data_IF_360080548485
#
_entry.id   IF_360080548485
#
_cell.length_a   1.000
_cell.length_b   1.000
_cell.length_c   1.000
_cell.angle_alpha   90.00
_cell.angle_beta   90.00
_cell.angle_gamma   90.00
#
_symmetry.space_group_name_H-M   'P 1'
#
loop_
_entity.id
_entity.type
_entity.pdbx_description
1 polymer ?
#
# COMPACT_ATOMS: atom_id res chain seq x y z
N UNK A 1 75.91 -39.77 -21.92
CA UNK A 1 75.14 -40.76 -22.49
C UNK A 1 74.85 -40.42 -21.21
N UNK A 2 73.44 -41.04 -21.39
CA UNK A 2 72.46 -41.42 -20.58
C UNK A 2 71.35 -40.36 -19.91
N UNK A 3 70.33 -40.40 -20.84
CA UNK A 3 68.79 -39.79 -20.68
C UNK A 3 68.18 -40.08 -19.66
N UNK A 4 67.33 -38.98 -18.65
CA UNK A 4 66.49 -39.37 -17.59
C UNK A 4 65.09 -38.61 -17.82
N UNK A 5 63.94 -39.34 -18.56
CA UNK A 5 62.82 -38.83 -19.16
C UNK A 5 62.51 -38.31 -17.26
N UNK A 6 61.91 -36.79 -17.24
CA UNK A 6 61.10 -36.59 -15.73
C UNK A 6 59.56 -36.99 -16.53
N UNK A 7 58.52 -37.73 -15.96
CA UNK A 7 57.65 -37.88 -15.96
C UNK A 7 56.75 -36.74 -14.91
N UNK A 8 56.31 -35.33 -15.69
CA UNK A 8 55.21 -34.53 -15.21
C UNK A 8 53.79 -35.21 -14.54
N UNK A 9 53.77 -35.40 -13.82
CA UNK A 9 52.20 -35.84 -13.53
C UNK A 9 51.33 -34.38 -13.27
N UNK A 10 50.22 -34.02 -14.22
CA UNK A 10 49.39 -33.45 -14.02
C UNK A 10 48.30 -33.94 -13.21
N UNK A 11 48.01 -33.18 -11.74
CA UNK A 11 47.01 -33.32 -10.73
C UNK A 11 45.79 -32.36 -11.33
N UNK A 12 44.57 -33.04 -11.75
CA UNK A 12 43.81 -32.69 -12.08
C UNK A 12 42.82 -32.50 -10.98
N UNK A 13 42.77 -31.12 -10.48
CA UNK A 13 41.73 -30.74 -9.74
C UNK A 13 40.43 -30.77 -9.65
N UNK A 14 39.49 -31.83 -9.60
CA UNK A 14 38.34 -31.64 -9.36
C UNK A 14 37.77 -30.70 -8.81
N UNK A 15 37.46 -29.24 -8.82
CA UNK A 15 36.48 -28.48 -8.38
C UNK A 15 34.87 -28.70 -8.82
N UNK A 16 34.64 -29.53 -7.84
CA UNK A 16 32.94 -29.81 -7.91
C UNK A 16 32.47 -28.39 -7.52
N UNK A 17 31.04 -28.20 -8.29
CA UNK A 17 30.30 -26.76 -7.04
C UNK A 17 29.55 -26.95 -5.72
N UNK A 18 30.09 -26.08 -4.83
CA UNK A 18 29.38 -26.19 -3.78
C UNK A 18 27.96 -25.97 -3.75
N UNK A 19 27.25 -26.18 -4.18
CA UNK A 19 25.75 -25.81 -3.99
C UNK A 19 25.66 -25.27 -2.38
N UNK A 20 25.56 -24.05 -2.44
CA UNK A 20 25.09 -23.30 -1.46
C UNK A 20 23.29 -23.48 -1.08
N UNK A 21 23.03 -24.30 -0.42
CA UNK A 21 21.43 -24.99 -0.26
C UNK A 21 21.13 -23.48 0.92
N UNK A 22 20.46 -22.54 0.48
CA UNK A 22 20.16 -21.43 0.99
C UNK A 22 18.68 -22.21 2.08
N UNK A 23 18.74 -22.78 3.27
CA UNK A 23 18.14 -22.87 3.89
C UNK A 23 16.90 -21.61 4.61
N UNK A 24 15.50 -21.41 3.61
CA UNK A 24 14.80 -20.68 3.60
C UNK A 24 14.31 -21.19 5.44
N UNK A 25 15.11 -20.60 6.32
CA UNK A 25 14.69 -20.65 7.56
C UNK A 25 13.11 -20.54 7.77
N UNK A 26 11.59 -21.66 8.12
CA UNK A 26 10.72 -21.46 8.25
C UNK A 26 10.29 -20.45 9.03
N UNK A 27 9.56 -19.13 8.99
CA UNK A 27 9.46 -18.21 9.72
C UNK A 27 8.28 -19.00 10.78
N UNK A 28 8.75 -19.19 12.38
CA UNK A 28 8.54 -19.83 13.27
C UNK A 28 6.89 -19.27 13.62
N UNK A 29 6.10 -17.91 12.87
CA UNK A 29 4.98 -17.39 13.33
C UNK A 29 3.62 -18.21 12.65
N UNK A 30 2.83 -18.12 13.66
CA UNK A 30 1.39 -19.05 13.16
C UNK A 30 0.79 -18.27 12.23
N UNK A 31 1.19 -16.63 12.00
CA UNK A 31 0.47 -16.41 10.58
C UNK A 31 1.08 -16.04 9.35
N UNK A 32 0.51 -15.49 8.60
CA UNK A 32 1.32 -15.23 7.02
C UNK A 32 1.07 -13.78 7.51
N UNK A 33 1.67 -12.67 6.31
CA UNK A 33 1.70 -11.40 5.88
C UNK A 33 0.24 -11.48 5.34
N UNK A 34 -0.61 -10.67 5.17
CA UNK A 34 -1.79 -10.78 4.76
C UNK A 34 -1.83 -9.10 3.52
N UNK A 35 -2.61 -8.36 2.87
CA UNK A 35 -2.74 -7.24 2.68
C UNK A 35 -2.32 -6.04 3.97
N UNK A 36 -2.02 -4.85 3.45
CA UNK A 36 -2.07 -3.63 4.17
C UNK A 36 -3.25 -3.04 3.75
N UNK A 37 -3.40 -2.65 5.08
CA UNK A 37 -4.82 -1.46 5.40
C UNK A 37 -4.59 0.07 5.68
N UNK A 38 -4.89 1.05 4.83
CA UNK A 38 -5.31 1.99 5.60
C UNK A 38 -6.31 2.77 6.10
N UNK A 39 -6.70 3.27 7.38
CA UNK A 39 -7.97 3.92 7.90
C UNK A 39 -7.95 4.55 7.88
N UNK A 40 -8.63 6.18 7.31
CA UNK A 40 -8.53 7.39 7.48
C UNK A 40 -10.11 7.53 8.32
N UNK A 41 -10.10 8.01 9.69
CA UNK A 41 -11.12 8.74 10.48
C UNK A 41 -11.62 9.70 9.90
N UNK A 42 -12.75 10.17 9.51
CA UNK A 42 -13.23 11.59 9.14
C UNK A 42 -14.64 12.02 10.10
N UNK A 43 -14.71 13.27 10.43
CA UNK A 43 -15.96 13.70 10.79
C UNK A 43 -16.06 14.89 9.82
N UNK A 44 -17.55 14.94 9.59
CA UNK A 44 -18.16 15.78 9.17
C UNK A 44 -18.35 17.30 9.67
N UNK A 45 -18.69 18.52 9.35
CA UNK A 45 -18.95 19.74 10.49
C UNK A 45 -20.28 19.15 9.92
N UNK A 46 -20.79 20.01 11.05
CA UNK A 46 -22.21 20.21 11.30
C UNK A 46 -23.01 19.94 10.38
N UNK A 47 -23.89 19.19 9.67
CA UNK A 47 -25.18 19.80 8.75
C UNK A 47 -24.37 19.44 7.53
N UNK A 48 -22.81 18.88 7.29
CA UNK A 48 -22.43 18.90 6.18
C UNK A 48 -21.89 17.24 5.63
N UNK A 49 -22.46 16.31 6.52
CA UNK A 49 -22.17 14.52 5.98
C UNK A 49 -22.93 14.16 4.79
N UNK A 50 -24.13 15.01 4.46
CA UNK A 50 -24.87 14.76 2.64
C UNK A 50 -23.48 15.26 1.82
N UNK A 51 -22.83 16.23 2.58
CA UNK A 51 -22.37 16.94 0.74
C UNK A 51 -20.88 16.31 1.05
N UNK A 52 -20.56 16.06 2.21
CA UNK A 52 -19.18 14.82 2.05
C UNK A 52 -19.26 13.74 1.66
N UNK A 53 -20.43 12.67 1.69
CA UNK A 53 -21.20 11.49 1.06
C UNK A 53 -20.99 11.62 -0.58
N UNK A 54 -21.52 13.05 -0.90
CA UNK A 54 -21.77 13.39 -2.23
C UNK A 54 -20.42 13.34 -3.10
N UNK A 55 -19.42 13.95 -2.46
CA UNK A 55 -18.16 14.23 -3.03
C UNK A 55 -17.58 12.54 -2.84
N UNK A 56 -17.03 12.36 -1.74
CA UNK A 56 -17.30 10.62 -2.12
C UNK A 56 -17.62 9.81 -2.79
N UNK A 57 -19.05 9.88 -3.15
CA UNK A 57 -19.60 8.91 -4.34
C UNK A 57 -18.78 9.55 -5.74
N UNK A 58 -18.80 10.69 -6.47
CA UNK A 58 -18.58 11.35 -7.37
C UNK A 58 -16.66 11.91 -7.09
N UNK A 59 -16.29 12.05 -6.83
CA UNK A 59 -14.75 12.74 -7.04
C UNK A 59 -13.60 11.90 -6.50
N UNK A 60 -13.69 11.27 -4.65
CA UNK A 60 -13.05 9.90 -3.79
C UNK A 60 -13.43 9.18 -4.66
N UNK A 61 -14.52 8.55 -5.29
CA UNK A 61 -14.90 6.95 -6.02
C UNK A 61 -13.92 6.95 -7.08
N UNK A 62 -14.28 8.07 -8.32
CA UNK A 62 -13.69 7.87 -9.39
C UNK A 62 -11.99 7.95 -8.94
N UNK A 63 -11.13 8.59 -8.23
CA UNK A 63 -9.75 8.37 -7.94
C UNK A 63 -9.31 6.94 -7.37
N UNK A 64 -10.23 6.28 -6.26
CA UNK A 64 -9.78 5.08 -6.19
C UNK A 64 -10.10 3.76 -7.25
N UNK A 65 -11.09 4.27 -8.03
CA UNK A 65 -11.98 3.31 -9.19
C UNK A 65 -10.10 3.68 -10.07
N UNK A 66 -9.63 4.58 -10.24
CA UNK A 66 -8.46 5.08 -11.41
C UNK A 66 -7.38 4.48 -10.48
N UNK A 67 -6.95 4.55 -9.17
CA UNK A 67 -5.85 4.05 -8.72
C UNK A 67 -5.87 2.34 -8.48
N UNK A 68 -7.13 1.74 -8.69
CA UNK A 68 -7.22 0.54 -8.59
C UNK A 68 -7.25 -0.28 -10.21
N UNK A 69 -7.75 0.98 -10.85
CA UNK A 69 -7.31 0.14 -12.81
C UNK A 69 -5.74 0.07 -12.32
N UNK A 70 -4.99 0.93 -11.97
CA UNK A 70 -3.69 1.46 -11.92
C UNK A 70 -2.89 0.59 -11.34
N UNK A 71 -3.41 -0.57 -10.39
CA UNK A 71 -2.93 -1.86 -10.19
C UNK A 71 -2.16 -0.84 -8.39
N UNK A 72 -2.36 0.13 -7.72
CA UNK A 72 -1.99 0.95 -6.40
C UNK A 72 -2.82 0.52 -5.35
N UNK A 73 -4.34 0.06 -5.96
CA UNK A 73 -5.01 -0.32 -4.77
C UNK A 73 -5.51 -1.78 -5.03
N UNK A 74 -5.72 -2.70 -4.42
CA UNK A 74 -6.46 -3.63 -4.48
C UNK A 74 -8.10 -3.54 -4.16
N UNK A 75 -8.77 -2.56 -3.14
CA UNK A 75 -10.05 -2.46 -3.00
C UNK A 75 -10.22 -1.29 -1.84
N UNK A 76 -11.16 -0.63 -1.87
CA UNK A 76 -11.51 0.49 -0.99
C UNK A 76 -13.16 0.40 -0.51
N UNK A 77 -13.34 0.92 0.62
CA UNK A 77 -14.74 1.23 1.24
C UNK A 77 -14.52 1.85 1.83
N UNK A 78 -15.90 2.25 2.24
CA UNK A 78 -16.36 3.57 3.05
C UNK A 78 -17.06 2.65 4.51
N UNK A 79 -17.00 3.17 5.52
CA UNK A 79 -17.87 2.78 6.50
C UNK A 79 -18.22 3.69 7.38
N UNK A 80 -20.13 4.02 7.57
CA UNK A 80 -20.23 4.85 8.49
C UNK A 80 -20.82 4.34 9.66
N UNK A 81 -20.09 5.52 10.44
CA UNK A 81 -20.37 4.76 11.75
C UNK A 81 -21.58 5.25 12.22
N UNK A 82 -22.32 4.68 13.54
CA UNK A 82 -22.99 5.24 14.42
C UNK A 82 -22.32 5.75 15.51
N UNK A 83 -22.49 7.14 15.84
CA UNK A 83 -21.09 8.13 16.39
C UNK A 83 -22.32 7.90 17.97
N UNK A 84 -21.38 7.41 19.17
CA UNK A 84 -21.93 7.59 20.13
C UNK A 84 -21.44 8.49 21.08
N UNK A 85 -20.23 9.55 20.85
CA UNK A 85 -20.01 10.68 21.32
C UNK A 85 -19.33 11.69 20.61
N UNK A 86 -19.24 13.24 20.65
CA UNK A 86 -19.31 13.88 19.65
C UNK A 86 -17.68 14.12 19.81
N UNK A 87 -16.64 12.90 19.85
CA UNK A 87 -15.48 12.80 19.61
C UNK A 87 -15.06 11.58 18.52
N UNK A 88 -16.47 10.77 18.50
CA UNK A 88 -16.03 9.89 17.12
C UNK A 88 -16.04 10.09 15.76
N UNK A 89 -15.66 9.57 15.10
CA UNK A 89 -15.37 9.82 13.45
C UNK A 89 -16.78 9.42 13.40
N UNK A 90 -17.22 9.79 12.12
CA UNK A 90 -19.06 9.56 11.55
C UNK A 90 -18.70 8.98 10.05
N UNK A 91 -17.36 8.64 9.60
CA UNK A 91 -16.78 7.82 8.57
C UNK A 91 -15.63 7.44 8.46
N UNK A 92 -15.05 6.11 7.88
CA UNK A 92 -13.83 5.70 8.27
C UNK A 92 -13.92 5.16 6.35
N UNK A 93 -12.91 5.73 6.35
CA UNK A 93 -11.85 5.80 4.65
C UNK A 93 -11.01 4.58 4.53
N UNK A 94 -11.54 3.22 3.87
CA UNK A 94 -10.60 2.31 3.96
C UNK A 94 -9.95 2.12 2.58
N UNK A 95 -8.15 1.67 2.41
CA UNK A 95 -8.12 1.63 1.33
C UNK A 95 -7.16 0.45 1.48
N UNK A 96 -7.26 -0.49 0.81
CA UNK A 96 -6.40 -1.67 1.29
C UNK A 96 -5.24 -1.81 -0.41
N UNK A 97 -3.87 -2.32 0.21
CA UNK A 97 -3.10 -2.45 -0.56
C UNK A 97 -2.30 -3.69 -0.79
N UNK A 98 -1.79 -4.10 -1.87
CA UNK A 98 -1.05 -6.05 -1.63
C UNK A 98 -0.14 -6.11 -0.91
N UNK A 99 0.54 -5.61 -0.31
CA UNK A 99 1.63 -5.24 0.51
C UNK A 99 2.06 -4.08 0.99
N UNK A 100 3.51 -3.69 2.02
CA UNK A 100 4.14 -2.37 2.51
C UNK A 100 4.85 -1.87 1.06
N UNK A 101 5.11 -3.11 -0.08
CA UNK A 101 5.96 -2.18 -0.68
C UNK A 101 5.07 -1.34 -2.03
N UNK A 102 3.99 -1.77 -1.99
CA UNK A 102 2.70 -1.17 -3.15
C UNK A 102 2.81 0.31 -2.32
N UNK A 103 3.23 1.02 -0.77
CA UNK A 103 3.09 2.54 -0.34
C UNK A 103 4.40 2.76 -1.06
N UNK A 104 5.80 2.39 -1.70
CA UNK A 104 6.88 3.06 -2.23
C UNK A 104 6.49 3.80 -3.08
N UNK A 105 6.75 4.81 -3.11
CA UNK A 105 6.62 5.96 -3.72
C UNK A 105 5.19 6.33 -3.85
N UNK A 106 3.89 5.83 -3.22
CA UNK A 106 2.71 6.09 -3.79
C UNK A 106 2.11 7.90 -3.95
N UNK A 107 2.91 8.46 -3.03
CA UNK A 107 2.20 9.55 -2.63
C UNK A 107 2.22 10.33 -4.51
N UNK A 108 3.54 10.27 -5.05
CA UNK A 108 3.86 10.46 -6.43
C UNK A 108 2.66 9.77 -7.58
N UNK A 109 2.62 8.72 -7.40
CA UNK A 109 1.73 7.97 -8.25
C UNK A 109 0.10 8.26 -7.77
N UNK A 110 -0.29 8.52 -6.77
CA UNK A 110 -1.57 9.18 -6.30
C UNK A 110 -1.38 10.61 -7.04
N UNK A 111 -0.24 11.27 -7.50
CA UNK A 111 -0.26 12.72 -7.87
C UNK A 111 -0.73 12.78 -9.55
N UNK A 112 -0.58 11.53 -9.96
CA UNK A 112 -0.74 11.28 -11.58
C UNK A 112 -2.45 10.71 -11.50
N UNK A 113 -3.05 10.21 -10.19
CA UNK A 113 -4.41 9.82 -10.34
C UNK A 113 -5.07 11.18 -9.64
N UNK A 114 -4.91 12.21 -9.15
CA UNK A 114 -5.33 13.49 -9.05
C UNK A 114 -5.35 14.13 -10.18
N UNK A 115 -4.09 14.60 -10.97
CA UNK A 115 -4.60 15.24 -12.26
C UNK A 115 -5.48 14.46 -13.23
N UNK A 116 -5.38 13.03 -13.45
CA UNK A 116 -6.53 12.14 -13.99
C UNK A 116 -8.13 12.73 -13.88
N UNK A 117 -7.80 12.99 -12.68
CA UNK A 117 -9.60 12.75 -12.20
C UNK A 117 -10.04 14.56 -11.81
N UNK A 118 -8.93 15.26 -11.48
CA UNK A 118 -9.43 16.38 -11.21
C UNK A 118 -8.88 17.55 -12.25
N UNK A 119 -8.12 16.89 -13.19
CA UNK A 119 -7.50 17.73 -14.26
C UNK A 119 -6.08 18.23 -14.39
N UNK A 120 -5.64 18.94 -12.75
CA UNK A 120 -4.56 19.34 -12.75
C UNK A 120 -4.08 19.47 -10.74
N UNK A 121 -2.98 19.33 -10.54
CA UNK A 121 -2.70 19.12 -9.05
C UNK A 121 -2.79 20.46 -8.18
N UNK A 122 -3.02 21.61 -9.13
CA UNK A 122 -3.35 22.26 -8.40
C UNK A 122 -5.03 22.55 -8.72
N UNK A 123 -5.99 22.20 -9.31
CA UNK A 123 -7.09 22.16 -9.21
C UNK A 123 -7.71 20.78 -7.96
N UNK A 124 -6.54 19.95 -7.70
CA UNK A 124 -6.83 18.71 -6.60
C UNK A 124 -6.26 19.89 -5.36
N UNK A 125 -5.39 20.29 -5.00
CA UNK A 125 -5.39 21.17 -3.81
C UNK A 125 -6.58 22.32 -3.58
N UNK A 126 -6.93 22.72 -5.00
CA UNK A 126 -8.13 23.48 -4.26
C UNK A 126 -9.25 22.86 -3.68
N UNK A 127 -9.65 21.66 -4.41
CA UNK A 127 -10.69 20.59 -4.19
C UNK A 127 -10.50 19.74 -2.08
N UNK A 128 -8.77 19.89 -2.27
CA UNK A 128 -8.99 19.38 -0.83
C UNK A 128 -8.99 20.80 0.36
N UNK A 129 -8.46 21.81 0.03
CA UNK A 129 -8.90 23.23 0.85
C UNK A 129 -10.28 23.32 0.94
N UNK A 130 -11.35 23.04 0.43
CA UNK A 130 -12.51 23.43 -0.32
C UNK A 130 -13.44 22.26 0.75
N UNK A 131 -12.69 20.90 0.78
CA UNK A 131 -13.18 19.54 1.94
C UNK A 131 -12.97 19.65 2.57
N UNK A 132 -11.70 20.64 3.25
CA UNK A 132 -11.11 21.27 4.46
C UNK A 132 -12.51 22.07 5.15
N UNK A 133 -13.04 22.35 4.99
CA UNK A 133 -14.38 23.41 5.47
C UNK A 133 -15.26 22.55 5.72
N UNK A 134 -15.63 20.81 5.33
CA UNK A 134 -17.06 20.32 5.26
C UNK A 134 -16.42 18.97 6.01
N UNK A 135 -15.31 18.90 6.71
CA UNK A 135 -15.09 17.62 7.41
C UNK A 135 -13.23 17.80 8.31
N UNK A 136 -13.26 17.45 9.22
CA UNK A 136 -11.67 17.00 9.81
C UNK A 136 -11.28 15.46 10.00
N UNK A 137 -9.94 15.45 9.26
CA UNK A 137 -9.32 13.97 9.56
C UNK A 137 -9.43 14.31 10.62
N UNK A 138 -9.60 12.86 11.26
CA UNK A 138 -9.29 13.02 13.04
C UNK A 138 -7.94 12.09 13.07
N UNK A 139 -7.57 11.38 12.23
CA UNK A 139 -6.55 10.55 11.35
C UNK A 139 -6.14 9.58 11.25
N UNK A 140 -5.27 8.74 10.70
CA UNK A 140 -5.15 7.72 9.96
C UNK A 140 -4.41 7.02 10.49
N UNK A 141 -4.41 5.75 9.86
CA UNK A 141 -3.53 4.02 10.72
C UNK A 141 -2.92 3.44 9.58
N UNK A 142 -2.20 2.67 8.89
CA UNK A 142 -2.12 1.92 8.49
C UNK A 142 -1.56 0.64 9.54
N UNK A 143 -2.19 -0.44 8.94
CA UNK A 143 -2.04 -1.96 9.28
C UNK A 143 -2.13 -2.86 8.28
N UNK A 144 -0.88 -4.38 8.73
CA UNK A 144 -1.07 -5.29 7.94
C UNK A 144 -2.19 -6.21 8.75
N UNK A 145 -3.00 -6.99 7.81
CA UNK A 145 -3.42 -8.12 8.31
C UNK A 145 -2.58 -9.36 8.41
N UNK A 146 -2.80 -10.16 10.13
CA UNK A 146 -2.28 -11.25 10.54
C UNK A 146 -3.51 -12.47 9.62
N UNK A 147 -2.70 -13.10 8.74
CA UNK A 147 -3.43 -14.12 8.26
C UNK A 147 -2.97 -15.55 8.69
N UNK A 148 -3.96 -16.32 9.67
CA UNK A 148 -3.66 -17.54 10.62
C UNK A 148 -3.21 -18.64 9.44
N UNK A 149 -2.44 -19.13 10.10
CA UNK A 149 -2.10 -20.77 9.21
C UNK A 149 -3.16 -21.71 9.33
#
# INVERSE_FOLDING_TARGET
>A
MSNLRGLSRVLLALAGPLAVTSSVLADGRDWNDGPVVNVAAIRTADGHFDDYMHWLSTTWRKQEETAKAAGLITSYRILVVEAHSPSDPDIYLVTEFKNWAALDHLGSKLDGVSTKVEGSLEAAAKSEAERGKIRTVLGSQTMQEAVFK
#
